data_IF_233663753643
#
_entry.id   IF_233663753643
#
_cell.length_a   1.000
_cell.length_b   1.000
_cell.length_c   1.000
_cell.angle_alpha   90.00
_cell.angle_beta   90.00
_cell.angle_gamma   90.00
#
_symmetry.space_group_name_H-M   'P 1'
#
loop_
_entity.id
_entity.type
_entity.pdbx_description
1 polymer ?
#
# COMPACT_ATOMS: atom_id res chain seq x y z
N UNK A 1 -4.37 11.22 -19.29
CA UNK A 1 -3.79 12.62 -18.33
C UNK A 1 -2.34 12.04 -18.20
N UNK A 2 -1.19 12.85 -18.63
CA UNK A 2 -0.05 11.74 -18.31
C UNK A 2 0.63 11.38 -17.12
N UNK A 3 1.23 9.98 -16.79
CA UNK A 3 1.59 9.70 -15.63
C UNK A 3 0.02 8.60 -14.76
N UNK A 4 -1.07 8.86 -15.35
CA UNK A 4 -1.64 8.15 -14.93
C UNK A 4 -2.59 7.02 -16.05
N UNK A 5 -2.62 5.72 -16.09
CA UNK A 5 -2.74 4.98 -16.79
C UNK A 5 -4.06 3.86 -17.18
N UNK A 6 -5.09 3.90 -17.78
CA UNK A 6 -6.28 3.10 -17.73
C UNK A 6 -5.92 1.81 -17.64
N UNK A 7 -6.45 1.31 -16.78
CA UNK A 7 -6.48 0.03 -15.99
C UNK A 7 -6.51 -1.19 -17.19
N UNK A 8 -7.16 -1.28 -18.20
CA UNK A 8 -7.33 -2.14 -19.32
C UNK A 8 -6.80 -1.71 -20.30
N UNK A 9 -6.10 -2.42 -20.97
CA UNK A 9 -5.38 -2.55 -22.57
C UNK A 9 -5.89 -3.81 -23.41
N UNK A 10 -6.20 -3.20 -24.97
CA UNK A 10 -6.61 -4.18 -25.77
C UNK A 10 -4.98 -5.14 -25.94
N UNK A 11 -5.54 -6.35 -25.86
CA UNK A 11 -4.23 -7.37 -26.67
C UNK A 11 -4.04 -7.17 -27.90
N UNK A 12 -4.88 -6.99 -28.66
CA UNK A 12 -4.71 -6.83 -30.01
C UNK A 12 -4.29 -5.55 -30.48
N UNK A 13 -4.63 -4.95 -30.46
CA UNK A 13 -3.75 -3.41 -30.69
C UNK A 13 -3.24 -2.81 -29.60
N UNK A 14 -2.76 -2.86 -28.34
CA UNK A 14 -1.75 -2.35 -27.55
C UNK A 14 -2.21 -0.90 -27.25
N UNK A 15 -3.43 -0.63 -27.31
CA UNK A 15 -4.06 0.72 -26.89
C UNK A 15 -5.53 0.46 -26.26
N UNK A 16 -4.94 1.48 -25.41
CA UNK A 16 -5.62 1.62 -23.45
C UNK A 16 -7.22 1.52 -23.77
N UNK A 17 -7.96 0.87 -22.97
CA UNK A 17 -9.33 0.66 -23.22
C UNK A 17 -9.76 1.26 -22.01
N UNK A 18 -10.91 2.43 -22.49
CA UNK A 18 -11.74 3.17 -21.15
C UNK A 18 -11.03 4.22 -20.89
N UNK A 19 -11.50 4.74 -19.35
CA UNK A 19 -10.67 6.09 -18.76
C UNK A 19 -10.72 6.07 -17.35
N UNK A 20 -10.73 4.63 -16.83
CA UNK A 20 -10.77 4.33 -15.04
C UNK A 20 -9.20 4.15 -14.59
N UNK A 21 -9.07 5.33 -13.96
CA UNK A 21 -7.69 5.28 -13.14
C UNK A 21 -7.62 5.18 -11.57
N UNK A 22 -6.71 4.32 -11.27
CA UNK A 22 -6.75 3.68 -9.99
C UNK A 22 -5.14 3.32 -9.23
N UNK A 23 -4.86 3.73 -8.45
CA UNK A 23 -3.59 2.81 -7.94
C UNK A 23 -4.31 1.52 -6.59
N UNK A 24 -5.40 1.33 -6.64
CA UNK A 24 -6.41 -0.34 -6.39
C UNK A 24 -5.65 -1.03 -7.43
N UNK A 25 -6.86 -2.29 -6.92
CA UNK A 25 -6.87 -3.29 -7.60
C UNK A 25 -6.77 -3.13 -9.45
N UNK A 26 -6.32 -4.41 -10.13
CA UNK A 26 -5.97 -4.34 -11.57
C UNK A 26 -4.65 -3.18 -11.99
N UNK A 27 -4.44 -2.53 -11.08
CA UNK A 27 -3.34 -1.18 -11.32
C UNK A 27 -2.19 -0.80 -10.55
N UNK A 28 -2.35 -1.22 -9.29
CA UNK A 28 -1.75 -1.07 -8.04
C UNK A 28 -0.28 -1.63 -8.91
N UNK A 29 0.47 -2.70 -8.79
CA UNK A 29 1.51 -3.64 -8.93
C UNK A 29 2.58 -3.14 -10.17
N UNK A 30 1.33 -2.46 -11.00
CA UNK A 30 2.19 -1.88 -12.28
C UNK A 30 2.92 -0.39 -11.37
N UNK A 31 2.62 0.07 -11.30
CA UNK A 31 2.86 1.46 -10.31
C UNK A 31 4.29 0.74 -9.48
N UNK A 32 3.76 0.41 -9.02
CA UNK A 32 5.06 -0.36 -8.10
C UNK A 32 5.86 -0.93 -8.20
N UNK A 33 5.76 -1.80 -9.66
CA UNK A 33 6.97 -2.31 -10.12
C UNK A 33 7.97 -1.00 -11.27
N UNK A 34 7.24 0.24 -11.76
CA UNK A 34 7.61 1.32 -12.10
C UNK A 34 9.33 1.71 -11.25
N UNK A 35 8.46 1.93 -9.94
CA UNK A 35 9.53 2.54 -8.81
C UNK A 35 10.43 1.32 -8.35
N UNK A 36 9.91 -0.04 -8.03
CA UNK A 36 11.45 -0.98 -7.45
C UNK A 36 11.96 -1.12 -8.77
N UNK A 37 11.48 -1.30 -9.97
CA UNK A 37 12.63 -1.72 -11.34
C UNK A 37 13.35 -0.13 -11.15
N UNK A 38 13.24 0.90 -11.11
CA UNK A 38 14.04 2.11 -10.43
C UNK A 38 15.34 2.17 -9.59
N UNK A 39 15.23 1.71 -8.17
CA UNK A 39 15.55 1.34 -7.48
C UNK A 39 16.61 0.14 -7.51
N UNK A 40 16.05 -0.86 -8.27
CA UNK A 40 16.69 -1.66 -8.96
C UNK A 40 17.92 -1.33 -9.72
N UNK A 41 17.69 -0.66 -10.70
CA UNK A 41 18.66 0.05 -11.46
C UNK A 41 19.47 0.93 -10.91
N UNK A 42 19.29 1.77 -9.97
CA UNK A 42 20.40 2.59 -9.38
C UNK A 42 20.15 3.92 -9.52
N UNK A 43 18.61 4.01 -10.44
CA UNK A 43 18.44 4.98 -11.14
C UNK A 43 19.05 5.74 -12.47
N UNK A 44 19.57 4.23 -12.56
CA UNK A 44 20.04 4.27 -14.29
C UNK A 44 19.11 4.06 -15.50
N UNK A 45 18.39 3.95 -15.16
CA UNK A 45 17.85 3.25 -16.54
C UNK A 45 16.57 5.16 -16.19
N UNK A 46 16.88 5.90 -17.13
CA UNK A 46 16.20 6.80 -17.41
C UNK A 46 14.57 7.09 -18.19
N UNK A 47 14.36 5.57 -18.75
CA UNK A 47 12.81 5.90 -18.82
C UNK A 47 12.13 5.57 -17.79
N UNK A 48 12.60 4.68 -16.81
CA UNK A 48 11.94 4.20 -15.58
C UNK A 48 12.07 5.44 -14.84
N UNK A 49 12.76 6.46 -14.42
CA UNK A 49 13.27 7.77 -13.96
C UNK A 49 12.23 8.76 -14.41
N UNK A 50 11.54 8.93 -15.40
CA UNK A 50 11.06 9.81 -16.08
C UNK A 50 9.50 9.24 -16.01
N UNK A 51 9.36 7.97 -16.21
CA UNK A 51 7.82 7.14 -15.76
C UNK A 51 7.64 7.65 -14.17
N UNK A 52 8.48 7.21 -13.17
CA UNK A 52 8.15 7.45 -11.82
C UNK A 52 8.32 9.15 -11.35
N UNK A 53 8.76 10.01 -12.11
CA UNK A 53 8.43 11.25 -11.72
C UNK A 53 6.99 11.91 -12.42
N UNK A 54 6.32 10.79 -13.29
CA UNK A 54 5.18 11.41 -14.30
C UNK A 54 4.11 10.55 -12.85
N UNK A 55 4.25 9.58 -12.95
CA UNK A 55 3.11 8.87 -11.99
C UNK A 55 3.04 9.14 -10.47
N UNK A 56 4.18 9.96 -9.92
CA UNK A 56 4.22 10.45 -8.84
C UNK A 56 3.73 11.68 -8.67
N UNK A 57 3.90 12.62 -9.62
CA UNK A 57 3.37 13.85 -9.65
C UNK A 57 1.97 13.73 -10.08
N UNK A 58 1.27 12.88 -11.07
CA UNK A 58 -0.13 12.32 -11.36
C UNK A 58 -0.66 11.73 -10.48
N UNK A 59 -0.13 11.32 -8.94
CA UNK A 59 -0.87 11.00 -8.28
C UNK A 59 -1.06 12.15 -7.37
N UNK A 60 0.29 13.07 -6.86
CA UNK A 60 -0.12 14.43 -5.78
C UNK A 60 -1.13 14.88 -6.49
N UNK A 61 -1.29 15.28 -7.75
CA UNK A 61 -1.61 16.15 -8.61
C UNK A 61 -3.49 15.70 -8.98
N UNK A 62 -3.70 14.66 -8.91
CA UNK A 62 -5.05 13.99 -8.99
C UNK A 62 -5.75 13.14 -8.67
N UNK A 63 -4.93 11.72 -7.97
CA UNK A 63 -5.91 11.35 -6.80
C UNK A 63 -5.27 11.57 -5.38
N UNK A 64 -4.48 12.47 -5.13
CA UNK A 64 -4.34 12.09 -3.62
C UNK A 64 -5.37 13.83 -3.15
N UNK A 65 -6.05 12.84 -2.04
CA UNK A 65 -7.20 13.98 -1.27
C UNK A 65 -6.87 13.85 0.07
N UNK A 66 -6.66 15.07 0.82
CA UNK A 66 -6.46 15.29 1.83
C UNK A 66 -7.59 15.02 2.87
N UNK A 67 -8.45 14.28 4.00
CA UNK A 67 -9.67 14.54 4.64
C UNK A 67 -9.41 16.08 5.09
N UNK A 68 -10.85 16.20 5.08
CA UNK A 68 -11.41 17.64 4.92
C UNK A 68 -11.94 17.38 6.89
N UNK A 69 -11.70 15.94 7.47
CA UNK A 69 -12.72 16.15 8.79
C UNK A 69 -10.82 15.75 9.64
N UNK A 70 -9.95 15.07 9.13
CA UNK A 70 -8.46 14.90 9.98
C UNK A 70 -7.59 15.16 8.73
N UNK A 71 -6.73 16.50 8.86
CA UNK A 71 -5.67 16.97 8.01
C UNK A 71 -4.70 15.98 8.16
N UNK A 72 -4.18 15.06 8.73
CA UNK A 72 -3.22 14.35 8.43
C UNK A 72 -3.09 13.16 8.69
N UNK A 73 -4.45 12.96 7.48
CA UNK A 73 -5.01 11.61 6.86
C UNK A 73 -4.83 11.89 5.22
N UNK A 74 -4.30 11.11 4.10
CA UNK A 74 -4.94 11.28 3.22
C UNK A 74 -5.55 10.44 2.35
N UNK A 75 -5.74 10.12 1.19
CA UNK A 75 -6.78 9.08 0.33
C UNK A 75 -5.93 9.22 -0.58
N UNK A 76 -6.53 7.84 -1.76
CA UNK A 76 -6.74 8.37 -3.61
C UNK A 76 -7.79 8.15 -3.72
N UNK A 77 -8.25 8.86 -4.34
CA UNK A 77 -9.33 8.64 -4.92
C UNK A 77 -9.76 8.08 -6.98
N UNK A 78 -10.58 7.18 -7.20
CA UNK A 78 -10.11 6.95 -8.27
C UNK A 78 -11.09 7.63 -9.08
N UNK A 79 -10.87 7.72 -10.62
CA UNK A 79 -11.12 8.59 -11.53
C UNK A 79 -11.94 7.70 -12.50
N UNK A 80 -12.86 8.08 -12.60
CA UNK A 80 -13.95 7.28 -14.00
C UNK A 80 -14.23 8.23 -15.63
N UNK A 81 -13.51 8.42 -16.04
CA UNK A 81 -13.88 9.42 -16.92
C UNK A 81 -13.78 10.60 -16.23
N UNK A 82 -14.70 11.72 -16.28
CA UNK A 82 -14.46 12.72 -15.46
C UNK A 82 -15.48 12.85 -14.49
N UNK A 83 -15.75 11.51 -13.91
CA UNK A 83 -16.07 11.84 -12.12
C UNK A 83 -14.67 11.16 -11.30
N UNK A 84 -14.38 11.51 -10.84
CA UNK A 84 -13.55 11.56 -9.03
C UNK A 84 -14.27 10.43 -7.98
N UNK A 85 -14.38 9.41 -7.42
CA UNK A 85 -14.87 8.60 -6.23
C UNK A 85 -14.24 8.93 -5.19
N UNK A 86 -14.32 9.41 -3.93
CA UNK A 86 -13.90 9.15 -2.84
C UNK A 86 -14.31 7.20 -2.34
N UNK A 87 -13.21 6.64 -2.59
CA UNK A 87 -13.35 5.43 -2.48
C UNK A 87 -11.49 5.09 -2.99
N UNK A 88 -11.20 4.17 -1.74
CA UNK A 88 -10.43 3.07 -2.21
C UNK A 88 -10.38 2.26 -1.20
N UNK A 89 -9.29 1.04 -2.33
CA UNK A 89 -9.24 -0.22 -1.66
C UNK A 89 -8.45 -0.51 -0.97
N UNK A 90 -8.08 -1.38 -0.51
CA UNK A 90 -7.21 -2.18 1.31
C UNK A 90 -5.93 -2.16 -0.42
N UNK A 91 -6.19 -2.91 -1.36
CA UNK A 91 -4.67 -2.86 -2.45
C UNK A 91 -4.25 -1.32 -2.51
N UNK A 92 -4.96 -0.36 -2.37
CA UNK A 92 -3.93 0.88 -2.57
C UNK A 92 -3.21 1.16 -1.58
N UNK A 93 -3.15 0.92 -0.35
CA UNK A 93 -2.33 0.62 0.81
C UNK A 93 -1.09 0.62 0.43
N UNK A 94 -0.41 -0.49 -0.29
CA UNK A 94 0.74 -0.34 -1.11
C UNK A 94 1.55 0.91 -1.33
N UNK A 95 0.68 1.76 -1.58
CA UNK A 95 1.50 3.05 -1.79
C UNK A 95 2.17 3.86 -0.68
N UNK A 96 2.34 3.74 -0.05
CA UNK A 96 2.91 4.27 0.71
C UNK A 96 4.09 3.87 1.14
N UNK A 97 4.16 2.46 0.88
CA UNK A 97 5.70 1.72 1.22
C UNK A 97 6.50 1.96 -0.13
N UNK A 98 5.83 2.22 -1.46
CA UNK A 98 6.19 2.34 -2.64
C UNK A 98 7.07 4.10 -2.57
N UNK A 99 6.35 4.81 -2.41
CA UNK A 99 6.24 6.53 -2.38
C UNK A 99 7.75 6.54 -0.96
N UNK A 100 7.77 6.29 0.07
CA UNK A 100 8.70 6.12 0.87
C UNK A 100 9.97 5.52 0.26
N UNK A 101 9.58 4.31 -0.39
CA UNK A 101 10.93 3.64 -0.97
C UNK A 101 11.49 4.91 -2.34
N UNK A 102 10.89 5.43 -2.54
CA UNK A 102 11.25 6.09 -3.77
C UNK A 102 11.99 7.64 -3.52
N UNK A 103 11.34 8.17 -2.30
CA UNK A 103 11.73 9.10 -1.07
C UNK A 103 13.31 8.97 -0.41
N UNK A 104 13.38 7.96 0.07
CA UNK A 104 14.38 7.34 0.63
C UNK A 104 15.36 7.07 -0.31
N UNK A 105 15.33 6.52 -1.55
CA UNK A 105 15.98 5.36 -2.62
C UNK A 105 16.85 6.98 -3.22
N UNK A 106 15.75 7.83 -3.79
CA UNK A 106 16.07 8.90 -4.75
C UNK A 106 15.88 10.49 -4.03
N UNK A 107 16.47 10.69 -2.97
CA UNK A 107 16.09 12.01 -1.96
C UNK A 107 16.49 13.13 -2.54
N UNK A 108 16.65 13.68 -3.95
CA UNK A 108 17.33 14.66 -4.56
C UNK A 108 15.93 15.24 -5.59
N UNK A 109 15.10 14.29 -5.82
CA UNK A 109 14.05 14.05 -6.20
C UNK A 109 12.46 13.97 -5.46
N UNK A 110 12.74 12.91 -4.29
CA UNK A 110 11.62 12.69 -3.84
C UNK A 110 11.48 12.82 -2.66
N UNK A 111 12.43 13.73 -1.72
CA UNK A 111 12.62 13.53 -0.56
C UNK A 111 11.00 14.69 -0.18
N UNK A 112 10.18 15.47 -1.21
CA UNK A 112 8.98 15.75 -0.43
C UNK A 112 8.19 14.87 -0.71
N UNK A 113 7.55 13.63 -1.23
CA UNK A 113 7.04 12.64 -1.31
C UNK A 113 6.68 11.73 0.29
N UNK A 114 7.64 11.79 0.83
CA UNK A 114 7.76 10.84 2.27
C UNK A 114 6.62 11.68 2.95
N UNK A 115 6.62 13.17 2.97
CA UNK A 115 5.14 13.60 3.81
C UNK A 115 3.86 12.95 3.47
N UNK A 116 3.39 12.89 2.38
CA UNK A 116 2.39 12.44 1.47
C UNK A 116 2.39 10.90 1.87
N UNK A 117 3.35 9.88 1.57
CA UNK A 117 3.68 8.93 1.80
C UNK A 117 3.07 8.54 3.45
N UNK A 118 3.41 9.37 4.28
CA UNK A 118 3.17 9.39 5.43
C UNK A 118 1.33 9.42 6.07
N UNK A 119 1.19 10.24 5.32
CA UNK A 119 -0.74 11.28 5.58
C UNK A 119 -1.45 9.83 4.80
N UNK A 120 -0.75 9.29 3.77
CA UNK A 120 -1.64 8.22 3.34
C UNK A 120 -1.30 7.03 3.76
N UNK A 121 -0.34 6.55 4.66
CA UNK A 121 -0.14 5.24 5.34
C UNK A 121 -1.33 5.53 6.75
N UNK A 122 -1.55 6.80 7.45
CA UNK A 122 -2.39 7.36 8.63
C UNK A 122 -3.81 6.95 8.03
N UNK A 123 -3.88 7.44 6.82
CA UNK A 123 -4.92 6.60 6.03
C UNK A 123 -5.40 5.87 5.63
N UNK A 124 -4.64 4.92 5.26
CA UNK A 124 -4.89 3.49 5.15
C UNK A 124 -5.13 2.90 7.07
N UNK A 125 -4.10 3.33 7.96
CA UNK A 125 -4.69 2.65 9.35
C UNK A 125 -5.58 3.11 9.52
N UNK A 126 -6.34 4.22 9.19
CA UNK A 126 -7.75 4.34 9.94
C UNK A 126 -8.70 3.86 9.21
N UNK A 127 -9.05 2.89 8.50
CA UNK A 127 -9.82 2.12 7.83
C UNK A 127 -9.97 0.88 8.70
N UNK A 128 -8.50 0.70 9.60
CA UNK A 128 -8.27 -0.67 10.57
C UNK A 128 -9.14 -0.34 11.67
N UNK A 129 -8.86 1.23 12.07
CA UNK A 129 -9.08 1.65 13.45
C UNK A 129 -10.48 2.11 13.67
N UNK A 130 -11.20 2.03 12.47
CA UNK A 130 -12.86 2.84 12.20
C UNK A 130 -13.46 1.61 12.02
N UNK A 131 -13.40 0.19 12.39
CA UNK A 131 -14.42 -1.22 11.96
C UNK A 131 -14.38 -1.71 13.56
N UNK A 132 -15.31 -2.59 13.95
CA UNK A 132 -15.76 -3.26 15.07
C UNK A 132 -14.36 -4.42 15.45
N UNK A 133 -14.20 -4.75 14.37
CA UNK A 133 -13.28 -6.39 14.41
C UNK A 133 -11.86 -5.59 14.35
N UNK A 134 -11.16 -4.59 13.75
CA UNK A 134 -10.16 -3.80 14.00
C UNK A 134 -9.29 -3.90 12.41
N UNK A 135 -9.79 -4.57 11.76
CA UNK A 135 -9.50 -5.40 10.42
C UNK A 135 -10.29 -4.31 9.58
N UNK A 136 -9.94 -3.88 8.56
CA UNK A 136 -9.87 -3.05 7.60
C UNK A 136 -10.58 -3.85 6.06
N UNK A 137 -12.00 -3.19 5.75
CA UNK A 137 -12.53 -3.75 4.46
C UNK A 137 -11.64 -3.44 3.59
N UNK A 138 -12.09 -4.41 2.64
CA UNK A 138 -11.53 -4.89 1.03
C UNK A 138 -11.75 -2.88 0.20
N UNK A 139 -12.58 -2.59 0.82
CA UNK A 139 -12.83 -1.08 -0.26
C UNK A 139 -13.44 -0.21 1.11
N UNK A 140 -13.02 0.75 1.66
CA UNK A 140 -13.33 2.08 2.43
C UNK A 140 -13.61 3.15 1.63
N UNK A 141 -14.53 4.46 2.31
CA UNK A 141 -14.59 5.84 1.75
C UNK A 141 -14.45 6.37 3.02
N UNK A 142 -14.09 7.77 2.73
CA UNK A 142 -13.63 8.88 3.86
C UNK A 142 -15.34 10.42 3.62
N UNK A 143 -14.79 10.66 4.84
CA UNK A 143 -15.42 12.02 5.20
C UNK A 143 -17.21 11.97 5.08
N UNK A 144 -17.59 10.93 5.28
CA UNK A 144 -19.15 10.49 5.21
C UNK A 144 -19.97 11.48 6.44
N UNK A 145 -20.46 12.63 5.85
CA UNK A 145 -21.29 13.28 7.21
C UNK A 145 -22.65 12.21 7.15
N UNK A 146 -22.52 10.89 8.28
CA UNK A 146 -23.44 10.21 8.52
C UNK A 146 -24.28 11.07 9.81
N UNK A 147 -25.47 10.69 9.77
CA UNK A 147 -25.96 10.99 11.55
C UNK A 147 -26.31 10.26 12.22
N UNK A 148 -25.72 8.89 12.01
CA UNK A 148 -25.77 7.46 12.84
C UNK A 148 -24.23 7.35 13.11
N UNK A 149 -23.15 8.11 12.97
CA UNK A 149 -21.80 8.00 13.86
C UNK A 149 -21.82 9.23 14.45
N UNK A 150 -21.83 9.10 15.62
CA UNK A 150 -21.77 10.34 16.44
C UNK A 150 -20.58 10.47 16.99
N UNK A 151 -19.56 9.20 17.04
CA UNK A 151 -17.84 9.77 17.28
C UNK A 151 -17.31 8.27 16.83
N UNK A 152 -16.30 8.70 16.03
CA UNK A 152 -15.30 7.49 15.51
C UNK A 152 -15.62 7.77 14.00
N UNK A 153 -13.93 7.48 13.33
CA UNK A 153 -13.34 8.61 12.28
C UNK A 153 -14.21 8.68 10.92
N UNK A 154 -13.69 9.43 10.17
CA UNK A 154 -13.88 9.65 8.92
C UNK A 154 -13.79 9.28 7.63
N UNK A 155 -13.25 7.74 8.46
CA UNK A 155 -13.95 6.43 7.26
C UNK A 155 -14.85 5.33 7.35
N UNK A 156 -15.23 4.85 6.65
CA UNK A 156 -16.76 4.01 6.22
C UNK A 156 -15.78 2.95 5.44
N UNK A 157 -16.85 1.85 5.85
CA UNK A 157 -16.60 0.54 5.09
C UNK A 157 -17.87 0.48 3.49
N UNK A 158 -16.93 -0.03 2.45
CA UNK A 158 -17.96 0.16 1.26
C UNK A 158 -18.21 -1.46 0.59
N UNK A 159 -17.10 -2.03 0.60
CA UNK A 159 -16.75 -3.93 0.71
C UNK A 159 -16.60 -4.23 2.19
N UNK A 160 -17.28 -4.59 3.08
CA UNK A 160 -16.74 -4.89 3.98
C UNK A 160 -16.09 -6.25 4.24
N UNK A 161 -15.96 -6.63 3.40
CA UNK A 161 -14.88 -8.81 3.79
C UNK A 161 -13.96 -8.21 3.68
N UNK A 162 -12.99 -8.75 4.49
CA UNK A 162 -11.22 -8.85 4.69
C UNK A 162 -10.93 -10.04 4.43
N UNK A 163 -9.68 -10.18 3.71
CA UNK A 163 -9.40 -11.70 3.08
C UNK A 163 -7.62 -12.03 2.92
N UNK A 164 -7.49 -11.33 4.43
CA UNK A 164 -6.30 -11.53 5.41
C UNK A 164 -5.20 -10.72 4.58
N UNK A 165 -5.42 -9.94 3.48
CA UNK A 165 -4.57 -8.85 2.66
C UNK A 165 -3.29 -8.18 3.70
N UNK A 166 -2.40 -7.87 3.04
CA UNK A 166 -0.90 -7.81 3.57
C UNK A 166 -0.91 -6.11 3.49
N UNK A 167 -1.32 -5.45 2.71
CA UNK A 167 -0.85 -4.07 1.78
C UNK A 167 -0.44 -2.60 2.89
N UNK A 168 -1.19 -2.88 4.14
CA UNK A 168 -1.61 -1.53 5.19
C UNK A 168 0.01 -2.27 5.57
N UNK A 169 0.14 -3.34 6.02
CA UNK A 169 1.55 -3.99 6.98
C UNK A 169 3.07 -3.92 6.38
N UNK A 170 3.13 -3.92 5.07
CA UNK A 170 3.98 -3.68 3.95
C UNK A 170 4.15 -1.90 4.48
N UNK A 171 3.01 -1.12 4.37
CA UNK A 171 3.36 0.05 4.68
C UNK A 171 4.07 0.70 5.82
N UNK A 172 3.31 0.04 7.05
CA UNK A 172 4.15 0.12 8.33
C UNK A 172 5.71 -0.64 8.20
N UNK A 173 5.71 -1.82 7.67
CA UNK A 173 6.95 -2.00 7.91
C UNK A 173 8.22 -1.20 6.59
N UNK A 174 7.65 -1.10 5.76
CA UNK A 174 8.58 0.13 5.46
C UNK A 174 8.86 1.25 5.80
N UNK A 175 7.67 2.23 6.42
CA UNK A 175 8.07 3.45 7.35
C UNK A 175 8.80 3.08 8.76
N UNK A 176 8.78 1.95 9.07
CA UNK A 176 9.13 1.45 10.44
C UNK A 176 10.61 1.37 10.28
N UNK A 177 10.96 0.45 8.91
CA UNK A 177 12.92 0.35 8.69
C UNK A 177 13.22 1.44 8.56
N UNK A 178 12.64 2.70 7.91
CA UNK A 178 13.11 3.97 7.56
C UNK A 178 13.39 4.70 8.31
N UNK A 179 12.53 5.03 9.20
CA UNK A 179 12.42 5.71 10.08
C UNK A 179 12.60 5.30 12.10
N UNK A 180 12.48 4.23 11.89
CA UNK A 180 12.43 3.51 13.53
C UNK A 180 11.74 4.55 14.76
N UNK A 181 10.52 4.91 13.69
CA UNK A 181 9.14 5.47 14.60
C UNK A 181 8.68 4.10 15.14
N UNK A 182 8.38 3.95 16.68
CA UNK A 182 7.72 2.99 17.29
C UNK A 182 6.54 2.74 16.84
N UNK A 183 5.88 4.21 16.65
CA UNK A 183 4.45 4.31 16.79
C UNK A 183 3.87 3.31 15.20
N UNK A 184 4.49 3.03 14.34
CA UNK A 184 4.71 1.97 13.63
C UNK A 184 4.23 0.49 13.66
N UNK A 185 5.23 0.37 14.66
CA UNK A 185 5.28 -0.83 15.23
C UNK A 185 3.86 -0.79 16.40
N UNK A 186 3.12 -0.48 17.07
CA UNK A 186 2.01 -0.45 18.14
C UNK A 186 1.05 -0.78 16.93
N UNK A 187 0.80 0.20 16.12
CA UNK A 187 0.04 0.11 14.83
C UNK A 187 -0.39 -1.67 13.99
N UNK A 188 0.96 -1.72 13.86
CA UNK A 188 1.09 -3.50 13.44
C UNK A 188 0.51 -4.55 14.74
N UNK A 189 0.98 -4.38 16.06
CA UNK A 189 0.19 -5.10 16.41
C UNK A 189 -1.05 -5.22 17.09
N UNK A 190 -1.64 -3.62 16.76
CA UNK A 190 -2.86 -3.86 16.67
C UNK A 190 -3.80 -4.76 15.47
N UNK A 191 -3.01 -4.56 14.62
CA UNK A 191 -3.57 -5.47 13.36
C UNK A 191 -3.54 -6.80 13.55
N UNK A 192 -1.83 -7.17 14.82
CA UNK A 192 -1.83 -8.40 14.71
C UNK A 192 -3.01 -9.19 16.05
N UNK A 193 -3.44 -8.28 16.57
CA UNK A 193 -4.32 -9.00 18.06
C UNK A 193 -5.71 -8.13 17.63
N UNK A 194 -6.23 -7.94 16.15
CA UNK A 194 -7.18 -8.56 15.61
C UNK A 194 -7.25 -9.25 14.57
N UNK A 195 -6.46 -9.65 13.93
CA UNK A 195 -5.77 -11.07 13.22
C UNK A 195 -5.88 -12.40 14.40
N UNK A 196 -5.44 -11.57 15.39
CA UNK A 196 -5.69 -13.06 16.37
C UNK A 196 -6.67 -13.45 16.63
N UNK A 197 -7.32 -12.40 17.23
CA UNK A 197 -8.70 -12.51 17.68
C UNK A 197 -10.16 -12.64 16.57
N UNK A 198 -9.97 -12.43 15.33
CA UNK A 198 -11.29 -12.53 14.64
C UNK A 198 -10.72 -13.27 13.36
N UNK A 199 -9.50 -13.60 13.06
CA UNK A 199 -9.54 -14.32 11.52
C UNK A 199 -8.70 -15.77 12.15
N UNK A 200 -8.37 -16.49 13.62
CA UNK A 200 -7.67 -17.09 13.87
C UNK A 200 -8.67 -18.17 14.39
N UNK A 201 -8.46 -19.44 13.88
CA UNK A 201 -9.42 -20.54 13.25
C UNK A 201 -8.90 -21.51 14.42
N UNK A 202 -9.40 -23.00 14.37
CA UNK A 202 -9.13 -24.38 14.99
C UNK A 202 -7.52 -24.77 13.94
N UNK A 203 -7.25 -24.76 12.93
CA UNK A 203 -6.68 -25.43 12.34
C UNK A 203 -5.68 -24.46 10.99
N UNK A 204 -5.72 -22.91 11.18
CA UNK A 204 -5.45 -21.83 10.28
C UNK A 204 -6.09 -20.39 10.55
N UNK A 205 -5.86 -19.67 9.46
CA UNK A 205 -6.61 -18.09 9.61
C UNK A 205 -8.24 -18.01 8.40
N UNK A 206 -8.76 -17.32 8.80
CA UNK A 206 -9.80 -16.83 7.78
C UNK A 206 -9.79 -15.67 7.71
N UNK A 207 -10.09 -15.10 6.38
CA UNK A 207 -10.60 -14.17 5.76
C UNK A 207 -11.91 -13.55 6.82
N UNK A 208 -12.74 -12.76 6.53
CA UNK A 208 -13.97 -12.15 7.10
C UNK A 208 -15.30 -11.78 5.55
N UNK A 209 -16.82 -12.27 5.84
CA UNK A 209 -17.39 -11.64 5.05
C UNK A 209 -18.08 -10.60 5.33
N UNK A 210 -17.75 -9.96 7.01
CA UNK A 210 -17.74 -8.25 7.25
C UNK A 210 -17.41 -7.95 8.58
N UNK A 211 -16.28 -7.07 8.18
CA UNK A 211 -15.51 -6.39 9.24
C UNK A 211 -16.02 -5.97 10.42
N UNK A 212 -17.68 -5.65 10.32
CA UNK A 212 -18.91 -5.42 11.24
C UNK A 212 -18.88 -6.51 12.22
N UNK A 213 -18.80 -7.62 11.68
CA UNK A 213 -19.14 -9.05 12.76
C UNK A 213 -18.06 -9.61 13.78
N UNK A 214 -18.83 -9.35 14.60
CA UNK A 214 -17.33 -10.06 15.42
C UNK A 214 -17.84 -11.12 16.28
N UNK A 215 -18.72 -11.67 15.73
CA UNK A 215 -19.15 -13.30 16.50
C UNK A 215 -19.18 -14.05 15.38
N UNK A 216 -19.54 -14.53 14.13
CA UNK A 216 -19.29 -15.14 13.14
C UNK A 216 -18.87 -14.72 12.01
N UNK A 217 -17.97 -14.25 11.64
CA UNK A 217 -17.30 -13.44 10.49
C UNK A 217 -16.69 -13.98 9.24
N UNK A 218 -16.14 -15.60 9.62
CA UNK A 218 -14.83 -16.38 8.51
C UNK A 218 -15.55 -16.86 7.23
N UNK A 219 -15.05 -16.02 6.25
CA UNK A 219 -15.47 -16.92 4.51
C UNK A 219 -15.03 -18.10 4.63
N UNK A 220 -14.33 -19.01 5.22
CA UNK A 220 -13.47 -20.04 5.39
C UNK A 220 -12.35 -20.21 3.92
N UNK A 221 -11.53 -19.56 4.01
CA UNK A 221 -10.75 -19.31 2.88
C UNK A 221 -9.43 -18.50 3.85
N UNK A 222 -7.97 -19.51 3.47
CA UNK A 222 -6.97 -18.60 3.99
C UNK A 222 -5.69 -18.89 2.60
N UNK A 223 -6.17 -17.74 1.97
CA UNK A 223 -4.75 -17.31 1.21
C UNK A 223 -3.39 -17.28 1.44
N UNK A 224 -2.64 -17.86 0.31
CA UNK A 224 -1.31 -18.02 -0.06
C UNK A 224 -0.82 -16.97 0.75
N UNK A 225 -0.93 -15.72 0.27
CA UNK A 225 -0.71 -14.39 0.65
C UNK A 225 -0.27 -13.84 2.21
N UNK A 226 -1.24 -14.60 3.07
CA UNK A 226 -1.40 -14.64 4.63
C UNK A 226 0.26 -15.46 4.75
N UNK A 227 0.54 -16.41 4.27
CA UNK A 227 1.62 -17.13 5.01
C UNK A 227 3.29 -15.87 4.06
N UNK A 228 3.19 -15.66 3.07
CA UNK A 228 3.64 -14.91 2.18
C UNK A 228 4.41 -13.44 2.56
N UNK A 229 3.01 -12.72 2.89
CA UNK A 229 3.09 -11.19 2.63
C UNK A 229 2.87 -11.06 4.07
N UNK A 230 0.94 -10.86 4.77
CA UNK A 230 0.63 -10.92 6.01
C UNK A 230 1.98 -10.96 7.33
N UNK A 231 2.37 -12.45 7.43
CA UNK A 231 3.13 -12.84 8.42
C UNK A 231 4.68 -12.39 7.97
N UNK A 232 4.94 -12.20 6.82
CA UNK A 232 6.20 -12.02 6.74
C UNK A 232 6.40 -10.40 7.38
N UNK A 233 5.70 -9.39 6.78
CA UNK A 233 5.74 -8.03 7.13
C UNK A 233 5.25 -7.61 9.10
N UNK A 234 4.20 -8.48 9.38
CA UNK A 234 4.58 -8.87 10.70
C UNK A 234 5.51 -9.43 11.44
N UNK A 235 6.24 -10.76 10.93
CA UNK A 235 7.61 -10.64 11.85
C UNK A 235 8.55 -9.85 11.28
N UNK A 236 8.97 -9.39 10.35
CA UNK A 236 10.26 -8.38 9.80
C UNK A 236 9.90 -6.77 10.34
N UNK A 237 8.78 -6.45 10.60
CA UNK A 237 8.55 -5.08 11.74
C UNK A 237 8.73 -5.21 13.16
N UNK A 238 8.82 -6.40 13.22
CA UNK A 238 9.87 -6.34 15.46
C UNK A 238 11.09 -7.25 15.08
N UNK A 239 11.71 -7.79 13.89
CA UNK A 239 12.74 -8.00 13.64
C UNK A 239 14.05 -6.92 14.04
N UNK A 240 15.08 -7.29 14.53
CA UNK A 240 16.17 -6.14 15.07
C UNK A 240 16.65 -5.29 14.18
N UNK A 241 15.77 -4.34 14.20
CA UNK A 241 16.00 -3.28 13.42
C UNK A 241 17.80 -2.47 13.37
N UNK A 242 18.25 -2.76 14.27
CA UNK A 242 19.96 -2.40 13.96
C UNK A 242 20.64 -3.21 12.57
N UNK A 243 20.31 -4.49 12.26
CA UNK A 243 20.29 -5.09 11.22
C UNK A 243 19.27 -5.57 10.35
N UNK A 244 18.51 -5.01 9.86
CA UNK A 244 17.64 -5.35 8.59
C UNK A 244 18.34 -6.50 8.10
N UNK A 245 17.52 -7.63 8.32
CA UNK A 245 17.32 -8.92 7.52
C UNK A 245 17.76 -8.82 6.07
N UNK A 246 16.74 -7.37 5.02
CA UNK A 246 16.68 -7.03 3.92
C UNK A 246 16.69 -5.73 3.73
N UNK A 247 18.38 -5.33 3.69
CA UNK A 247 18.15 -4.27 3.39
C UNK A 247 17.95 -3.34 1.80
N UNK A 248 17.61 -2.02 2.54
CA UNK A 248 16.26 -2.04 0.80
C UNK A 248 17.80 -1.27 -0.34
N UNK A 249 18.66 -0.77 0.14
CA UNK A 249 19.97 -0.87 -0.88
C UNK A 249 20.71 -2.18 -1.53
N UNK A 250 20.07 -2.98 -1.19
CA UNK A 250 20.69 -4.81 -1.46
C UNK A 250 19.35 -5.65 -2.00
N UNK A 251 18.07 -5.35 -1.66
CA UNK A 251 16.79 -6.18 -1.41
C UNK A 251 16.04 -5.30 -2.29
N UNK A 252 14.92 -6.04 -3.07
CA UNK A 252 13.82 -5.17 -3.50
C UNK A 252 12.83 -6.47 -3.18
N UNK A 253 11.91 -5.98 -2.07
CA UNK A 253 10.82 -7.03 -2.35
C UNK A 253 9.89 -7.05 -3.70
N UNK A 254 9.42 -8.18 -4.40
CA UNK A 254 8.63 -8.26 -5.83
C UNK A 254 7.15 -7.49 -4.67
N UNK A 255 5.79 -8.14 -5.56
CA UNK A 255 4.50 -7.68 -5.55
C UNK A 255 3.69 -8.74 -4.47
N UNK A 256 4.58 -9.94 -4.33
CA UNK A 256 4.09 -11.16 -3.00
C UNK A 256 5.18 -10.89 -1.72
N UNK A 257 5.87 -9.99 -1.36
CA UNK A 257 6.83 -10.06 -0.51
C UNK A 257 7.91 -11.08 -0.75
N UNK A 258 8.18 -11.50 -1.92
CA UNK A 258 9.45 -12.18 -2.05
C UNK A 258 10.70 -11.35 -2.28
N UNK A 259 11.56 -11.49 -1.21
CA UNK A 259 13.11 -10.48 -1.31
C UNK A 259 13.83 -10.93 -2.42
N UNK A 260 13.96 -9.89 -3.39
CA UNK A 260 15.05 -10.11 -4.44
C UNK A 260 16.42 -9.61 -4.72
N UNK A 261 17.48 -10.02 -4.83
CA UNK A 261 18.65 -9.41 -4.13
C UNK A 261 18.62 -8.91 -5.50
N UNK A 262 19.59 -7.48 -5.50
CA UNK A 262 20.03 -6.21 -5.94
C UNK A 262 21.04 -6.62 -6.51
N UNK A 263 21.17 -7.11 -8.19
CA UNK A 263 22.35 -7.66 -8.70
C UNK A 263 23.23 -5.67 -9.26
N UNK A 264 24.55 -5.43 -8.80
CA UNK A 264 25.28 -4.05 -8.84
C UNK A 264 25.94 -4.69 -10.08
N UNK A 265 25.49 -4.44 -11.63
CA UNK A 265 26.67 -4.99 -12.12
C UNK A 265 27.79 -3.85 -11.68
N UNK A 266 29.48 -5.28 -11.59
CA UNK A 266 30.36 -4.94 -11.46
C UNK A 266 31.01 -3.60 -12.53
N UNK A 267 31.50 -2.73 -12.18
CA UNK A 267 31.83 -1.77 -13.01
C UNK A 267 33.23 -3.01 -14.52
N UNK A 268 32.72 -2.93 -15.54
CA UNK A 268 33.52 -3.34 -16.56
C UNK A 268 34.87 -2.71 -16.26
N UNK A 269 35.87 -3.28 -15.87
CA UNK A 269 37.13 -2.79 -16.53
C UNK A 269 37.60 -2.94 -17.97
N UNK A 270 37.50 -1.44 -18.27
CA UNK A 270 37.74 -1.85 -20.01
C UNK A 270 39.56 -2.04 -19.22
N UNK A 271 40.10 -3.42 -20.55
CA UNK A 271 40.80 -3.90 -20.04
C UNK A 271 41.60 -2.84 -21.40
N UNK A 272 42.03 -1.81 -20.82
CA UNK A 272 43.05 -0.88 -21.99
C UNK A 272 44.22 -1.74 -22.92
#
# INVERSE_FOLDING_TARGET
>A
MKGLYPHLINVNTGLPVGDHFTWGGMADSFYEYLIKQLVTSEGKDQVKFKMVKEIISSLENQLLVTSSMDPKTSFLVEINGNRSTNRMDELACFAPASLILAARSFPKEFKHVEAIAERLLYGCYSAWDSTATGLAPEVFTWDVQSRFYEQIPSVAPVIKSYILRPETLESLYYFYAYTHNPVYQDMAWDIFNSLYTYCKTNSGYSGLYDVQDTEYPWDDREESFFFAETLKYLYLIFDDHKQLRFPFDQWVFNTEAHPLKIHKKKPTLLKK
#
